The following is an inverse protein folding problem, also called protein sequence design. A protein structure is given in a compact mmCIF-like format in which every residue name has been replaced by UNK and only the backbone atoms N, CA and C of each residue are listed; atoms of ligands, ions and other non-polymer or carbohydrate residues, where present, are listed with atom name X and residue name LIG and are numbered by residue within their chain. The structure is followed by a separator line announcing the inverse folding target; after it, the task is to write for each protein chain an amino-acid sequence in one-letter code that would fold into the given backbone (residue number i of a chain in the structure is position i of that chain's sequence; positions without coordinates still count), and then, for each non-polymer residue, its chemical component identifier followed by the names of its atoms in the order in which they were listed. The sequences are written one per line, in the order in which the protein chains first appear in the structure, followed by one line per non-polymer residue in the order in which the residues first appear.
data_IF_314917608982
#
_entry.id   IF_314917608982
#
_cell.length_a   1.000
_cell.length_b   1.000
_cell.length_c   1.000
_cell.angle_alpha   90.00
_cell.angle_beta   90.00
_cell.angle_gamma   90.00
#
_symmetry.space_group_name_H-M   'P 1'
#
loop_
_entity.id
_entity.type
_entity.pdbx_description
1 polymer ?
#
# COMPACT_ATOMS: atom_id res chain seq x y z
N UNK A 1 11.22 -5.23 8.81
CA UNK A 1 10.03 -3.63 8.70
C UNK A 1 10.91 -2.71 9.18
N UNK A 2 11.19 -1.78 8.66
CA UNK A 2 11.70 -0.48 9.21
C UNK A 2 10.72 0.72 9.63
N UNK A 3 11.73 1.62 10.09
CA UNK A 3 10.61 3.07 10.24
C UNK A 3 10.14 3.37 8.96
N UNK A 4 9.35 3.54 8.17
CA UNK A 4 8.79 4.65 7.14
C UNK A 4 8.95 5.75 6.92
N UNK A 5 10.40 6.65 6.59
CA UNK A 5 10.50 7.62 6.29
C UNK A 5 9.90 8.38 4.79
N UNK A 6 10.18 9.75 4.46
CA UNK A 6 10.40 10.47 3.54
C UNK A 6 11.11 9.90 2.40
N UNK A 7 12.60 9.69 3.02
CA UNK A 7 13.31 9.67 2.31
C UNK A 7 13.27 7.91 1.56
N UNK A 8 12.62 7.25 2.63
CA UNK A 8 12.33 5.81 2.23
C UNK A 8 11.16 5.37 1.16
N UNK A 9 10.03 6.24 1.65
CA UNK A 9 9.37 5.93 0.40
C UNK A 9 9.93 6.21 -0.95
N UNK A 10 10.67 7.96 -0.64
CA UNK A 10 11.28 8.52 -2.14
C UNK A 10 11.75 7.28 -2.96
N UNK A 11 13.04 6.41 -2.04
CA UNK A 11 13.97 5.87 -3.05
C UNK A 11 12.83 4.35 -3.57
N UNK A 12 12.06 3.94 -2.90
CA UNK A 12 11.29 3.10 -3.41
C UNK A 12 10.38 3.27 -4.39
N UNK A 13 9.74 4.62 -4.86
CA UNK A 13 8.79 4.88 -5.59
C UNK A 13 9.95 5.25 -7.01
N UNK A 14 11.32 5.93 -6.56
CA UNK A 14 12.34 6.01 -7.86
C UNK A 14 12.75 4.54 -8.41
N UNK A 15 12.93 3.36 -7.31
CA UNK A 15 12.71 2.15 -8.01
C UNK A 15 12.15 1.70 -8.53
N UNK A 16 10.53 2.31 -8.36
CA UNK A 16 9.75 2.19 -8.96
C UNK A 16 9.38 2.31 -10.08
N UNK A 17 9.50 3.17 -10.57
CA UNK A 17 9.29 4.21 -11.73
C UNK A 17 10.58 3.80 -12.84
N UNK A 18 11.78 2.94 -12.48
CA UNK A 18 12.67 2.57 -13.22
C UNK A 18 12.38 1.02 -13.52
N UNK A 19 11.59 0.39 -12.57
CA UNK A 19 11.92 -1.29 -12.68
C UNK A 19 10.67 -1.83 -12.63
N UNK A 20 9.86 -0.71 -12.00
CA UNK A 20 8.37 -1.28 -12.25
C UNK A 20 7.54 -1.63 -13.65
N UNK A 21 6.72 -2.71 -13.48
CA UNK A 21 5.89 -2.97 -14.49
C UNK A 21 4.34 -1.44 -14.63
N UNK A 22 4.34 -1.57 -15.80
CA UNK A 22 2.69 -0.44 -16.15
C UNK A 22 1.85 -1.58 -15.62
N UNK A 23 2.19 -3.44 -15.78
CA UNK A 23 0.74 -3.84 -16.08
C UNK A 23 1.23 -5.47 -15.38
N UNK A 24 0.58 -5.30 -14.34
CA UNK A 24 0.58 -6.43 -13.24
C UNK A 24 -0.77 -6.72 -12.72
N UNK A 25 -0.92 -8.25 -11.80
CA UNK A 25 -1.66 -8.54 -11.23
C UNK A 25 -0.73 -8.63 -9.61
N UNK A 26 -1.54 -7.86 -8.65
CA UNK A 26 -1.44 -7.95 -7.41
C UNK A 26 -2.45 -8.13 -6.40
N UNK A 27 -2.22 -8.87 -5.63
CA UNK A 27 -2.93 -9.49 -4.09
C UNK A 27 -2.82 -9.08 -2.99
N UNK A 28 -3.64 -8.24 -2.52
CA UNK A 28 -3.27 -7.63 -1.11
C UNK A 28 -4.30 -7.75 0.14
N UNK A 29 -3.65 -8.19 1.45
CA UNK A 29 -4.10 -8.70 2.59
C UNK A 29 -4.49 -7.39 2.87
N UNK A 30 -5.70 -6.76 3.66
CA UNK A 30 -5.91 -5.36 4.76
C UNK A 30 -6.20 -6.15 5.77
N UNK A 31 -6.01 -5.48 6.71
CA UNK A 31 -6.29 -5.62 8.20
C UNK A 31 -6.23 -4.01 9.01
N UNK A 32 -7.22 -4.24 9.00
CA UNK A 32 -7.94 -2.80 9.57
C UNK A 32 -8.26 -2.43 10.80
N UNK A 33 -8.17 -2.09 11.69
CA UNK A 33 -9.10 -2.06 12.96
C UNK A 33 -10.74 -1.93 13.02
N UNK A 34 -10.67 -3.06 14.01
CA UNK A 34 -12.14 -3.38 14.34
C UNK A 34 -12.93 -3.68 12.73
N UNK A 35 -12.39 -4.53 11.96
CA UNK A 35 -12.84 -5.17 10.58
C UNK A 35 -12.07 -6.32 10.88
N UNK A 36 -12.81 -7.26 9.84
CA UNK A 36 -12.61 -8.32 9.98
C UNK A 36 -11.08 -7.95 8.22
N UNK A 37 -10.48 -9.07 8.37
CA UNK A 37 -9.24 -8.99 7.19
C UNK A 37 -10.04 -9.54 6.39
N UNK A 38 -9.49 -7.93 4.86
CA UNK A 38 -10.08 -8.74 3.17
C UNK A 38 -8.56 -8.67 2.44
N UNK A 39 -9.23 -9.82 1.37
CA UNK A 39 -8.22 -9.83 -0.05
C UNK A 39 -9.01 -8.67 -0.51
N UNK A 40 -7.76 -7.87 -1.56
CA UNK A 40 -7.91 -7.26 -2.48
C UNK A 40 -7.02 -8.16 -3.73
N UNK A 41 -7.90 -8.50 -4.82
CA UNK A 41 -7.18 -8.50 -6.10
C UNK A 41 -7.21 -7.44 -6.95
N UNK A 42 -5.73 -6.82 -7.49
CA UNK A 42 -6.00 -5.56 -8.20
C UNK A 42 -5.25 -6.09 -9.69
N UNK A 43 -6.10 -5.82 -11.05
CA UNK A 43 -5.43 -5.87 -12.01
C UNK A 43 -5.27 -4.27 -12.54
N UNK A 44 -4.05 -4.49 -12.46
CA UNK A 44 -3.48 -2.87 -13.52
C UNK A 44 -3.16 -3.05 -14.95
N UNK A 45 -3.55 -2.28 -15.67
CA UNK A 45 -3.30 -2.16 -16.88
C UNK A 45 -2.42 -1.05 -18.03
N UNK A 46 -1.55 -0.79 -18.22
CA UNK A 46 -1.22 0.25 -18.64
C UNK A 46 -0.91 1.70 -17.76
N UNK A 47 -0.73 1.34 -16.32
CA UNK A 47 -0.66 2.04 -15.47
C UNK A 47 -1.59 2.49 -14.73
N UNK A 48 -2.91 1.44 -15.10
CA UNK A 48 -4.57 2.32 -14.58
C UNK A 48 -4.82 0.85 -13.58
N UNK A 49 -5.34 1.14 -12.75
CA UNK A 49 -6.45 -0.18 -12.09
C UNK A 49 -7.75 -0.62 -13.20
N UNK A 50 -7.67 -1.73 -13.90
CA UNK A 50 -8.35 -2.19 -14.70
C UNK A 50 -9.55 -2.80 -13.69
N UNK A 51 -9.18 -3.04 -12.73
CA UNK A 51 -10.58 -4.28 -12.06
C UNK A 51 -9.39 -4.35 -10.42
N UNK A 52 -10.59 -4.03 -9.75
CA UNK A 52 -10.50 -4.56 -8.22
C UNK A 52 -11.90 -5.51 -7.89
N UNK A 53 -11.27 -6.70 -7.31
CA UNK A 53 -12.17 -7.60 -6.49
C UNK A 53 -11.97 -7.72 -5.05
N UNK A 54 -12.76 -7.49 -3.97
CA UNK A 54 -12.28 -7.35 -2.59
C UNK A 54 -13.14 -9.40 -1.99
N UNK A 55 -12.16 -9.81 -1.53
CA UNK A 55 -12.55 -11.37 -0.79
C UNK A 55 -13.78 -11.69 -2.51
N UNK A 56 -13.20 -12.05 -3.52
CA UNK A 56 -13.75 -12.33 -4.28
C UNK A 56 -15.12 -11.88 -5.37
N UNK A 57 -15.30 -10.65 -4.66
CA UNK A 57 -16.30 -9.62 -5.25
C UNK A 57 -15.85 -8.58 -5.53
N UNK A 58 -16.30 -8.28 -7.27
CA UNK A 58 -15.81 -6.96 -8.10
C UNK A 58 -16.51 -5.84 -7.13
N UNK A 59 -15.81 -4.75 -7.09
CA UNK A 59 -15.85 -3.79 -6.36
C UNK A 59 -16.07 -2.47 -7.35
N UNK A 60 -16.62 -1.71 -7.61
CA UNK A 60 -16.94 -0.40 -8.57
C UNK A 60 -15.16 0.21 -7.98
N UNK A 61 -15.28 1.05 -9.18
CA UNK A 61 -13.95 2.49 -8.95
C UNK A 61 -14.21 3.60 -7.82
N UNK A 62 -13.70 3.39 -7.03
CA UNK A 62 -13.91 4.31 -5.83
C UNK A 62 -14.78 3.99 -4.68
N UNK A 63 -15.01 2.34 -4.88
CA UNK A 63 -15.77 1.89 -3.75
C UNK A 63 -14.87 1.30 -2.34
N UNK A 64 -13.43 1.33 -2.99
CA UNK A 64 -12.23 0.87 -1.86
C UNK A 64 -11.34 1.73 -2.36
N UNK A 65 -10.30 1.82 -1.47
CA UNK A 65 -8.65 2.23 -1.78
C UNK A 65 -8.34 1.97 -3.09
N UNK A 66 -7.62 2.57 -3.90
CA UNK A 66 -6.77 2.25 -4.89
C UNK A 66 -5.36 1.34 -4.23
N UNK A 67 -5.47 0.05 -4.51
CA UNK A 67 -4.38 -1.02 -3.87
C UNK A 67 -3.34 -1.66 -4.51
N UNK A 68 -3.72 -0.73 -5.68
CA UNK A 68 -2.23 -0.71 -6.68
C UNK A 68 -1.11 -0.16 -6.22
N UNK A 69 0.38 -0.40 -6.67
CA UNK A 69 1.76 0.14 -5.92
C UNK A 69 1.64 1.67 -6.29
N UNK A 70 0.85 2.82 -7.11
CA UNK A 70 0.88 3.57 -7.21
C UNK A 70 0.11 3.92 -5.78
N UNK A 71 -1.28 3.50 -5.97
CA UNK A 71 -2.25 3.76 -4.90
C UNK A 71 -1.63 3.92 -3.05
N UNK A 72 -1.03 2.69 -3.39
CA UNK A 72 -0.04 2.15 -1.74
C UNK A 72 0.80 3.54 -1.16
N UNK A 73 1.80 4.29 -2.50
CA UNK A 73 2.69 4.87 -2.36
C UNK A 73 2.17 5.84 -1.79
N UNK A 74 1.23 6.66 -2.34
CA UNK A 74 -0.15 7.35 -1.81
C UNK A 74 -0.89 7.47 -0.67
N UNK A 75 -1.19 6.42 -0.20
CA UNK A 75 -1.60 5.70 1.31
C UNK A 75 -0.38 6.18 2.04
N UNK A 76 0.90 5.54 1.70
CA UNK A 76 2.01 5.87 2.65
C UNK A 76 2.32 7.25 2.73
N UNK A 77 2.47 8.06 1.95
CA UNK A 77 2.93 9.46 1.76
C UNK A 77 1.64 9.88 2.63
N UNK A 78 0.07 9.99 2.51
CA UNK A 78 -0.83 10.73 3.03
C UNK A 78 -0.64 10.45 4.53
N UNK A 79 -0.29 8.95 5.10
CA UNK A 79 0.41 8.55 6.32
C UNK A 79 1.69 9.01 7.28
N UNK A 80 2.10 9.71 5.96
CA UNK A 80 3.28 10.29 6.68
C UNK A 80 3.31 11.43 7.22
N UNK A 81 2.16 12.54 6.37
CA UNK A 81 1.98 13.49 6.33
C UNK A 81 1.02 13.61 7.47
N UNK A 82 0.20 12.40 8.09
CA UNK A 82 -0.13 12.62 9.64
C UNK A 82 0.10 12.38 10.30
N UNK A 83 1.55 11.36 9.91
CA UNK A 83 2.39 11.62 11.19
C UNK A 83 3.46 12.87 12.18
N UNK A 84 3.77 13.30 10.28
CA UNK A 84 4.11 14.80 11.04
C UNK A 84 3.88 15.85 11.77
N UNK A 85 2.42 16.08 11.61
CA UNK A 85 1.98 16.81 12.26
C UNK A 85 1.98 17.17 13.50
N UNK A 86 2.16 18.33 14.05
CA UNK A 86 2.69 18.39 15.80
C UNK A 86 1.15 18.32 16.53
N UNK A 87 1.89 17.61 17.96
CA UNK A 87 0.31 16.84 18.84
C UNK A 87 -0.04 18.01 19.25
N UNK A 88 -1.05 18.00 18.26
CA UNK A 88 -1.63 19.32 19.63
C UNK A 88 -2.61 18.35 20.77
N UNK A 89 -2.24 18.27 22.04
CA UNK A 89 -3.24 17.49 22.97
C UNK A 89 -2.66 15.92 23.36
N UNK A 90 -3.61 15.46 23.83
CA UNK A 90 -3.70 13.79 23.95
C UNK A 90 -3.55 13.31 22.30
N UNK A 91 -3.38 13.95 21.57
CA UNK A 91 -3.40 12.87 20.34
C UNK A 91 -2.71 11.95 20.14
N UNK A 92 -2.78 10.75 19.51
CA UNK A 92 -2.04 9.47 20.39
C UNK A 92 -0.76 9.04 18.71
N UNK A 93 0.22 9.16 19.45
CA UNK A 93 1.17 8.65 18.18
C UNK A 93 0.94 7.97 17.30
N UNK A 94 1.45 8.00 16.06
CA UNK A 94 1.50 7.35 14.84
C UNK A 94 2.76 6.25 14.80
N UNK A 95 2.86 5.31 14.77
CA UNK A 95 4.10 4.36 14.39
C UNK A 95 3.95 4.18 12.92
N UNK A 96 4.48 4.45 11.95
CA UNK A 96 4.69 4.07 10.94
C UNK A 96 5.90 2.92 10.70
N UNK A 97 5.45 1.72 9.68
CA UNK A 97 6.49 0.64 9.24
C UNK A 97 6.65 0.38 8.32
N UNK A 98 7.19 0.65 7.24
CA UNK A 98 7.24 -0.45 5.77
C UNK A 98 8.70 -1.41 5.20
N UNK A 99 7.95 -2.26 4.59
CA UNK A 99 9.20 -2.89 4.13
C UNK A 99 8.72 -2.59 2.64
N UNK A 100 9.32 -2.72 1.69
CA UNK A 100 10.11 -2.23 0.70
C UNK A 100 11.04 -3.27 0.00
N UNK A 101 10.36 -3.79 -1.18
CA UNK A 101 11.25 -4.74 -1.71
C UNK A 101 12.35 -4.51 -2.71
N UNK A 102 13.52 -4.60 -2.54
CA UNK A 102 14.78 -4.26 -2.42
C UNK A 102 14.91 -4.14 -4.85
N UNK A 103 14.32 -4.62 -5.60
CA UNK A 103 14.35 -4.76 -6.98
C UNK A 103 13.42 -3.72 -7.12
N UNK A 104 12.39 -3.94 -7.18
CA UNK A 104 11.32 -3.01 -7.93
C UNK A 104 11.08 -1.67 -6.74
N UNK A 105 11.41 -1.84 -5.59
CA UNK A 105 10.50 -0.72 -4.60
C UNK A 105 9.35 -0.95 -4.21
N UNK A 106 8.63 -2.20 -4.69
CA UNK A 106 7.23 -2.24 -4.47
C UNK A 106 6.77 -2.73 -2.91
N UNK A 107 6.14 -2.24 -2.49
CA UNK A 107 5.55 -2.16 -1.33
C UNK A 107 5.61 -3.78 -1.04
N UNK A 108 6.21 -4.61 0.45
CA UNK A 108 6.29 -6.19 0.64
C UNK A 108 4.90 -5.57 1.33
N UNK A 109 5.29 -5.46 2.80
CA UNK A 109 3.88 -5.11 4.16
C UNK A 109 4.60 -3.65 4.59
N UNK A 110 3.37 -3.18 5.06
CA UNK A 110 2.90 -1.86 5.84
C UNK A 110 2.26 -2.01 6.71
N UNK A 111 2.57 -1.55 7.99
CA UNK A 111 2.03 -1.44 9.38
C UNK A 111 1.76 0.29 10.07
N UNK A 112 0.82 0.62 10.13
CA UNK A 112 0.30 1.72 10.91
C UNK A 112 -0.04 1.21 12.38
N UNK A 113 0.25 1.73 13.45
CA UNK A 113 0.16 2.06 14.33
C UNK A 113 -0.53 3.19 14.93
N UNK A 114 -1.64 3.98 15.78
CA UNK A 114 -2.19 4.60 16.46
C UNK A 114 -2.17 4.63 17.66
N UNK A 115 -1.49 5.08 18.40
CA UNK A 115 -1.19 5.13 20.18
C UNK A 115 -0.64 3.90 20.28
N UNK A 116 -0.72 3.20 21.38
CA UNK A 116 -0.52 1.88 21.95
C UNK A 116 -1.31 1.20 22.21
N UNK A 117 -2.43 1.00 21.43
CA UNK A 117 -3.76 -0.23 21.86
C UNK A 117 -3.71 -1.03 20.21
N UNK A 118 -3.68 -1.87 20.87
CA UNK A 118 -3.07 -3.33 19.74
C UNK A 118 -4.96 -3.27 18.66
N UNK A 119 -5.69 -2.60 19.12
CA UNK A 119 -6.98 -2.60 18.32
C UNK A 119 -6.72 -1.21 17.22
N UNK A 120 -5.72 -0.30 16.89
CA UNK A 120 -5.66 0.26 16.31
C UNK A 120 -4.50 0.74 15.50
N UNK A 121 -4.29 -0.97 14.84
CA UNK A 121 -3.19 -1.42 13.50
C UNK A 121 -3.63 -1.41 12.51
N UNK A 122 -3.26 -1.13 11.78
CA UNK A 122 -3.74 -1.25 9.96
C UNK A 122 -2.44 -2.09 9.69
N UNK A 123 -2.47 -3.23 9.03
CA UNK A 123 -1.42 -4.35 8.37
C UNK A 123 -2.07 -4.28 7.30
N UNK A 124 -1.03 -3.92 5.94
CA UNK A 124 -0.93 -4.58 4.64
C UNK A 124 0.14 -5.38 4.04
N UNK A 125 -0.38 -6.25 3.57
CA UNK A 125 0.40 -7.20 3.37
C UNK A 125 0.08 -7.21 1.66
N UNK A 126 1.43 -7.55 0.62
CA UNK A 126 1.26 -7.80 -0.51
C UNK A 126 1.58 -9.07 -0.27
N UNK A 127 0.21 -9.97 -1.17
CA UNK A 127 0.63 -11.58 -0.74
C UNK A 127 0.95 -12.24 -2.32
N UNK A 128 0.86 -11.41 -3.26
CA UNK A 128 1.20 -11.87 -4.45
C UNK A 128 1.56 -10.67 -5.63
N UNK A 129 2.32 -10.43 -6.18
CA UNK A 129 2.07 -9.82 -7.50
C UNK A 129 3.22 -10.50 -9.19
N UNK A 130 2.34 -10.33 -10.06
CA UNK A 130 2.89 -11.07 -11.22
C UNK A 130 3.00 -9.78 -12.29
N UNK A 131 3.88 -9.53 -12.97
CA UNK A 131 3.83 -8.41 -14.10
C UNK A 131 3.38 -9.14 -15.03
N UNK A 132 2.28 -8.66 -15.62
CA UNK A 132 1.98 -9.07 -16.92
C UNK A 132 2.79 -8.58 -18.13
N UNK A 133 3.30 -9.49 -18.61
CA UNK A 133 4.60 -9.11 -19.94
C UNK A 133 3.65 -7.88 -20.78
N UNK A 134 4.54 -6.65 -21.20
CA UNK A 134 4.07 -6.34 -22.42
C UNK A 134 3.74 -7.48 -23.42
N UNK A 135 2.57 -7.40 -24.11
CA UNK A 135 2.61 -7.89 -25.53
C UNK A 135 3.62 -7.35 -26.23
N UNK A 136 4.42 -7.84 -26.78
CA UNK A 136 5.82 -6.83 -27.71
C UNK A 136 5.04 -6.67 -28.85
N UNK A 137 5.25 -5.75 -29.69
CA UNK A 137 5.00 -5.82 -31.08
C UNK A 137 5.33 -6.80 -31.91
#
# INVERSE_FOLDING_TARGET
MEPLTESALAAAERRWEAHGSDSYHLVVRVRAPRTNPAVYDVVVAGGKVASTERDGRSVSPGETEDYSVSGLFRLLRRDLGLADVPHVRDTPPIDLRAQFEAETGRLVRYRRTVGTARRRVLLIEVLKYEPLARAGP
#
